data_IF_997537795323
#
_entry.id   IF_997537795323
#
_cell.length_a   1.000
_cell.length_b   1.000
_cell.length_c   1.000
_cell.angle_alpha   90.00
_cell.angle_beta   90.00
_cell.angle_gamma   90.00
#
_symmetry.space_group_name_H-M   'P 1'
#
loop_
_entity.id
_entity.type
_entity.pdbx_description
1 polymer ?
#
# COMPACT_ATOMS: atom_id res chain seq x y z
N UNK A 1 -6.33 -2.83 0.07
CA UNK A 1 -6.93 -3.21 1.52
C UNK A 1 -6.36 -4.01 2.21
N UNK A 2 -6.62 -3.49 3.52
CA UNK A 2 -5.61 -4.05 5.24
C UNK A 2 -6.33 -5.41 5.47
N UNK A 3 -5.71 -6.72 5.27
CA UNK A 3 -6.01 -7.74 5.90
C UNK A 3 -5.23 -8.30 7.36
N UNK A 4 -6.02 -8.54 8.07
CA UNK A 4 -4.83 -9.33 9.51
C UNK A 4 -3.96 -10.46 8.55
N UNK A 5 -3.40 -10.23 9.44
CA UNK A 5 -2.26 -11.69 9.30
C UNK A 5 -2.68 -13.13 8.87
N UNK A 6 -3.22 -13.48 9.46
CA UNK A 6 -4.14 -14.53 10.08
C UNK A 6 -5.30 -15.22 8.63
N UNK A 7 -5.77 -13.75 8.57
CA UNK A 7 -6.43 -14.34 7.04
C UNK A 7 -5.63 -14.59 5.80
N UNK A 8 -4.24 -13.45 5.51
CA UNK A 8 -3.85 -13.77 4.24
C UNK A 8 -3.42 -15.36 3.58
N UNK A 9 -3.38 -16.52 4.40
CA UNK A 9 -3.12 -17.58 4.28
C UNK A 9 -4.84 -18.62 3.02
N UNK A 10 -5.98 -17.69 3.53
CA UNK A 10 -6.75 -18.34 3.39
C UNK A 10 -7.53 -17.24 2.10
N UNK A 11 -6.70 -16.20 1.88
CA UNK A 11 -6.91 -15.30 0.79
C UNK A 11 -6.03 -15.72 -0.65
N UNK A 12 -4.77 -16.09 -0.09
CA UNK A 12 -3.97 -16.82 -0.95
C UNK A 12 -4.42 -18.15 -1.78
N UNK A 13 -5.05 -19.63 -1.05
CA UNK A 13 -5.20 -20.40 -1.31
C UNK A 13 -6.65 -19.84 -1.99
N UNK A 14 -7.73 -19.05 -1.72
CA UNK A 14 -8.93 -18.57 -2.31
C UNK A 14 -10.02 -19.44 -0.98
N UNK A 15 -9.84 -19.68 0.03
CA UNK A 15 -10.58 -20.05 0.86
C UNK A 15 -11.22 -18.95 1.49
N UNK A 16 -10.64 -18.01 1.86
CA UNK A 16 -11.23 -17.09 1.81
C UNK A 16 -11.87 -15.69 1.23
N UNK A 17 -12.99 -15.47 0.48
CA UNK A 17 -13.26 -14.46 -0.42
C UNK A 17 -14.75 -13.18 0.00
N UNK A 18 -14.60 -13.19 1.20
CA UNK A 18 -15.67 -12.28 1.77
C UNK A 18 -14.66 -11.74 3.26
N UNK A 19 -15.40 -10.21 3.00
CA UNK A 19 -14.72 -9.69 4.14
C UNK A 19 -16.07 -8.57 4.47
N UNK A 20 -15.98 -8.31 6.45
CA UNK A 20 -16.82 -7.07 6.39
C UNK A 20 -15.96 -5.94 7.03
N UNK A 21 -16.77 -4.99 6.79
CA UNK A 21 -15.91 -3.28 6.72
C UNK A 21 -16.88 -2.64 7.47
N UNK A 22 -16.93 -2.17 8.87
CA UNK A 22 -17.25 -0.99 9.34
C UNK A 22 -17.39 0.80 8.88
N UNK A 23 -17.21 0.91 7.91
CA UNK A 23 -17.05 2.24 7.11
C UNK A 23 -18.06 3.53 6.84
N UNK A 24 -17.90 4.47 7.11
CA UNK A 24 -18.91 5.49 6.44
C UNK A 24 -18.91 5.69 5.08
N UNK A 25 -18.65 4.70 4.16
CA UNK A 25 -18.78 4.97 2.76
C UNK A 25 -17.82 3.98 2.25
N UNK A 26 -18.10 3.17 1.40
CA UNK A 26 -17.32 1.90 0.89
C UNK A 26 -15.83 2.89 0.11
N UNK A 27 -14.44 2.21 0.78
CA UNK A 27 -13.28 2.72 0.24
C UNK A 27 -12.78 1.82 -0.78
N UNK A 28 -13.56 0.94 -1.73
CA UNK A 28 -13.37 0.21 -2.38
C UNK A 28 -14.54 0.64 -3.36
N UNK A 29 -14.10 -0.24 -4.78
CA UNK A 29 -15.10 -0.50 -5.82
C UNK A 29 -15.55 -1.69 -6.58
N UNK A 30 -16.79 -2.31 -7.13
CA UNK A 30 -16.36 -3.96 -7.88
C UNK A 30 -15.55 -3.69 -9.06
N UNK A 31 -14.87 -4.34 -9.66
CA UNK A 31 -13.72 -5.00 -10.35
C UNK A 31 -12.66 -3.59 -9.18
N UNK A 32 -12.56 -2.83 -9.00
CA UNK A 32 -11.02 -3.04 -8.26
C UNK A 32 -10.35 -3.77 -7.52
N UNK A 33 -8.94 -3.93 -8.43
CA UNK A 33 -8.00 -4.52 -7.69
C UNK A 33 -7.22 -4.36 -6.82
N UNK A 34 -6.94 -4.82 -5.85
CA UNK A 34 -6.28 -4.42 -4.50
C UNK A 34 -5.44 -5.21 -3.96
N UNK A 35 -4.15 -4.92 -3.39
CA UNK A 35 -3.11 -5.31 -2.72
C UNK A 35 -3.69 -5.80 -1.69
N UNK A 36 -3.66 -7.44 -1.28
CA UNK A 36 -3.57 -7.92 0.44
C UNK A 36 -2.23 -7.80 0.83
N UNK A 37 -2.57 -6.71 2.35
CA UNK A 37 -1.28 -6.52 3.49
C UNK A 37 -0.55 -5.45 3.39
N UNK A 38 -0.14 -5.40 3.91
CA UNK A 38 1.04 -4.10 4.11
C UNK A 38 2.40 -4.16 3.71
N UNK A 39 3.20 -3.63 3.56
CA UNK A 39 4.62 -3.22 3.35
C UNK A 39 5.28 -2.98 3.78
N UNK A 40 5.08 -3.56 5.52
CA UNK A 40 5.78 -3.64 6.49
C UNK A 40 6.25 -4.76 6.60
N UNK A 41 5.71 -6.25 6.21
CA UNK A 41 5.94 -7.70 6.39
C UNK A 41 6.99 -8.00 4.93
N UNK A 42 8.06 -8.29 5.36
CA UNK A 42 9.10 -9.13 4.85
C UNK A 42 9.03 -9.75 3.59
N UNK A 43 9.76 -10.01 2.25
CA UNK A 43 9.67 -10.23 1.12
C UNK A 43 8.86 -9.45 -0.18
N UNK A 44 9.74 -8.78 -0.52
CA UNK A 44 9.70 -7.74 -1.93
C UNK A 44 8.81 -8.57 -2.99
N UNK A 45 8.69 -9.88 -3.07
CA UNK A 45 8.50 -11.22 -4.07
C UNK A 45 7.07 -11.16 -4.21
N UNK A 46 6.37 -11.50 -3.82
CA UNK A 46 4.98 -12.18 -3.64
C UNK A 46 4.11 -11.25 -2.60
N UNK A 47 2.86 -10.40 -3.72
CA UNK A 47 2.10 -9.79 -2.84
C UNK A 47 0.82 -10.38 -3.67
N UNK A 48 -0.33 -10.74 -3.07
CA UNK A 48 -1.25 -11.30 -3.13
C UNK A 48 -2.73 -10.15 -4.14
N UNK A 49 -2.80 -10.49 -4.95
CA UNK A 49 -3.83 -9.50 -5.54
C UNK A 49 -5.42 -9.68 -5.07
N UNK A 50 -6.27 -9.05 -4.88
CA UNK A 50 -7.77 -9.44 -5.08
C UNK A 50 -8.30 -8.71 -5.83
N UNK A 51 -9.50 -8.89 -6.80
CA UNK A 51 -10.12 -8.35 -7.48
C UNK A 51 -11.78 -8.72 -6.94
N UNK A 52 -12.16 -7.13 -6.76
CA UNK A 52 -13.70 -7.17 -5.71
C UNK A 52 -14.98 -7.36 -6.77
N UNK A 53 -15.68 -7.98 -6.79
CA UNK A 53 -16.75 -8.72 -7.22
C UNK A 53 -18.30 -7.80 -6.93
N UNK A 54 -18.30 -7.66 -5.82
CA UNK A 54 -19.34 -7.29 -4.98
C UNK A 54 -18.80 -6.47 -3.71
N UNK A 55 -20.02 -5.38 -3.39
CA UNK A 55 -19.21 -4.55 -2.60
C UNK A 55 -21.19 -4.15 -1.78
N UNK A 56 -21.47 -4.77 -0.93
CA UNK A 56 -23.12 -4.66 -0.45
C UNK A 56 -23.32 -4.27 0.96
N UNK A 57 -23.74 -3.17 1.43
CA UNK A 57 -24.42 -2.68 2.44
C UNK A 57 -25.51 -3.93 3.12
N UNK A 58 -25.04 -4.05 3.94
CA UNK A 58 -25.60 -5.43 4.98
C UNK A 58 -25.58 -4.70 6.47
N UNK A 59 -27.24 -5.24 7.38
CA UNK A 59 -26.71 -5.32 9.12
C UNK A 59 -26.04 -6.58 9.30
N UNK A 60 -25.95 -6.23 10.35
CA UNK A 60 -24.98 -7.01 11.28
C UNK A 60 -25.35 -8.37 11.52
N UNK A 61 -26.90 -8.44 11.69
CA UNK A 61 -27.91 -9.19 11.74
C UNK A 61 -27.73 -10.29 10.30
N UNK A 62 -27.52 -9.99 9.54
CA UNK A 62 -27.43 -10.41 8.39
C UNK A 62 -26.53 -11.12 8.22
N UNK A 63 -25.53 -11.12 8.97
CA UNK A 63 -24.19 -12.24 8.85
C UNK A 63 -25.00 -13.65 9.07
N UNK A 64 -24.53 -14.23 8.39
CA UNK A 64 -25.07 -16.00 8.80
C UNK A 64 -23.73 -16.75 8.57
N UNK A 65 -23.76 -17.96 9.39
CA UNK A 65 -22.36 -18.70 9.70
C UNK A 65 -21.76 -19.20 8.27
N UNK A 66 -21.98 -19.61 7.33
CA UNK A 66 -21.65 -19.75 5.93
C UNK A 66 -20.90 -18.44 5.46
N UNK A 67 -21.20 -17.34 5.44
CA UNK A 67 -21.19 -16.30 4.87
C UNK A 67 -19.93 -15.85 5.68
N UNK A 68 -19.97 -15.94 7.08
CA UNK A 68 -18.81 -15.68 8.31
C UNK A 68 -17.50 -16.70 7.93
N UNK A 69 -17.93 -17.58 7.36
CA UNK A 69 -16.40 -19.08 7.10
C UNK A 69 -15.93 -18.44 5.77
N UNK A 70 -16.60 -17.99 5.16
CA UNK A 70 -16.26 -17.02 3.99
C UNK A 70 -14.75 -16.43 3.89
N UNK A 71 -15.50 -15.71 5.92
CA UNK A 71 -14.46 -14.31 6.09
C UNK A 71 -13.44 -14.61 6.90
N UNK A 72 -13.68 -15.80 7.00
CA UNK A 72 -12.46 -16.85 8.13
C UNK A 72 -12.75 -16.40 9.09
N UNK A 73 -13.93 -16.42 9.75
CA UNK A 73 -14.21 -16.69 11.02
C UNK A 73 -15.44 -17.94 11.16
N UNK A 74 -15.38 -18.61 12.70
CA UNK A 74 -15.48 -19.76 13.22
C UNK A 74 -17.72 -19.41 12.50
N UNK A 75 -17.96 -18.39 13.04
CA UNK A 75 -19.54 -18.40 13.59
C UNK A 75 -19.60 -16.56 12.95
N UNK A 76 -20.80 -16.24 12.51
CA UNK A 76 -21.54 -15.30 12.86
C UNK A 76 -21.26 -14.46 13.68
N UNK A 77 -21.34 -14.37 14.78
CA UNK A 77 -20.78 -14.20 16.01
C UNK A 77 -19.55 -13.61 16.34
N UNK A 78 -18.58 -14.21 16.18
CA UNK A 78 -17.51 -13.66 15.76
C UNK A 78 -16.83 -13.38 15.20
N UNK A 79 -17.76 -13.11 13.03
CA UNK A 79 -17.44 -12.00 12.54
C UNK A 79 -18.28 -11.19 12.59
N UNK A 80 -19.27 -10.56 13.31
CA UNK A 80 -19.74 -9.53 14.60
C UNK A 80 -18.81 -8.87 15.38
N UNK A 81 -18.59 -9.98 15.94
CA UNK A 81 -17.84 -8.84 17.83
C UNK A 81 -16.53 -8.53 16.97
N UNK A 82 -15.64 -9.13 15.78
CA UNK A 82 -14.36 -8.61 15.22
C UNK A 82 -14.59 -7.39 14.55
N UNK A 83 -15.35 -7.45 13.49
CA UNK A 83 -16.19 -6.26 13.14
C UNK A 83 -16.21 -4.89 13.80
N UNK A 84 -16.40 -5.02 15.20
CA UNK A 84 -17.24 -3.92 16.16
C UNK A 84 -18.73 -3.88 16.07
N UNK A 85 -19.02 -4.79 15.52
CA UNK A 85 -20.96 -4.36 15.52
C UNK A 85 -21.14 -4.47 17.12
N UNK A 86 -22.10 -3.49 17.40
CA UNK A 86 -22.37 -3.46 18.88
C UNK A 86 -24.18 -3.22 18.68
N UNK A 87 -24.99 -3.68 17.79
CA UNK A 87 -26.16 -4.18 17.69
C UNK A 87 -26.60 -4.71 16.44
N UNK A 88 -27.18 -5.40 16.68
CA UNK A 88 -28.29 -5.80 15.29
C UNK A 88 -28.38 -5.33 13.97
N UNK A 89 -28.61 -4.02 14.58
CA UNK A 89 -28.96 -3.24 13.33
C UNK A 89 -27.91 -2.36 12.31
N UNK A 90 -26.39 -2.82 13.44
CA UNK A 90 -25.42 -1.92 12.77
C UNK A 90 -25.41 -2.51 11.30
N UNK A 91 -24.93 -1.24 10.25
CA UNK A 91 -24.48 -1.24 9.12
C UNK A 91 -23.35 -1.52 8.61
N UNK A 92 -22.76 -2.16 7.86
CA UNK A 92 -21.74 -2.83 8.14
C UNK A 92 -21.13 -2.88 5.84
N UNK A 93 -20.60 -2.98 5.37
CA UNK A 93 -19.77 -3.26 4.14
C UNK A 93 -19.32 -4.82 3.89
N UNK A 94 -19.94 -5.60 3.21
CA UNK A 94 -20.10 -6.91 2.44
C UNK A 94 -19.16 -6.78 1.52
N UNK A 95 -17.50 -7.33 1.33
CA UNK A 95 -17.19 -7.21 0.25
C UNK A 95 -17.18 -8.97 -0.39
N UNK A 96 -17.31 -9.21 -1.13
CA UNK A 96 -16.72 -10.01 -2.55
C UNK A 96 -15.92 -9.75 -2.97
N UNK A 97 -14.81 -10.98 -2.68
CA UNK A 97 -13.98 -10.95 -4.14
C UNK A 97 -13.35 -12.37 -4.43
N UNK A 98 -12.29 -12.37 -5.65
CA UNK A 98 -11.51 -12.92 -5.53
C UNK A 98 -10.05 -13.52 -5.54
N UNK A 99 -9.16 -13.99 -5.28
CA UNK A 99 -7.27 -13.92 -5.82
C UNK A 99 -7.62 -13.92 -7.08
N UNK A 100 -6.81 -12.77 -7.65
CA UNK A 100 -6.41 -12.97 -8.65
C UNK A 100 -4.81 -12.60 -8.93
N UNK A 101 -3.87 -13.48 -10.24
CA UNK A 101 -2.51 -13.81 -10.38
C UNK A 101 -2.42 -12.50 -11.42
N UNK A 102 -1.56 -11.49 -10.69
CA UNK A 102 -1.50 -10.19 -11.75
C UNK A 102 0.45 -9.58 -11.07
N UNK A 103 0.85 -9.31 -11.50
CA UNK A 103 2.26 -8.78 -11.56
C UNK A 103 1.89 -7.78 -10.43
N UNK A 104 2.80 -7.18 -9.32
CA UNK A 104 2.87 -5.59 -8.82
C UNK A 104 3.42 -4.49 -10.06
N UNK A 105 2.05 -3.86 -10.14
CA UNK A 105 2.41 -2.82 -10.88
C UNK A 105 3.68 -1.89 -10.30
N UNK A 106 4.12 -1.87 -8.92
CA UNK A 106 4.53 -1.31 -8.44
C UNK A 106 5.82 -1.88 -8.60
N UNK A 107 6.13 -3.20 -8.45
CA UNK A 107 7.24 -3.64 -8.51
C UNK A 107 8.03 -3.62 -9.67
N UNK A 108 6.96 -3.64 -10.78
CA UNK A 108 7.47 -3.38 -13.03
C UNK A 108 7.44 -2.08 -12.65
N UNK A 109 7.15 -1.38 -12.33
CA UNK A 109 7.50 0.46 -12.46
C UNK A 109 8.88 0.55 -11.66
N UNK A 110 9.02 0.09 -10.26
CA UNK A 110 10.45 0.01 -10.16
C UNK A 110 11.32 -0.55 -10.83
N UNK A 111 10.93 -1.87 -11.35
CA UNK A 111 11.91 -2.20 -11.94
C UNK A 111 12.71 -1.75 -13.38
N UNK A 112 11.90 -0.85 -13.89
CA UNK A 112 12.30 -0.42 -15.05
C UNK A 112 13.53 0.99 -14.92
N UNK A 113 14.28 0.03 -16.11
CA UNK A 113 15.71 0.62 -15.65
C UNK A 113 15.74 1.71 -17.19
N UNK A 114 15.05 1.74 -18.76
CA UNK A 114 15.40 2.52 -19.61
C UNK A 114 14.05 3.52 -19.53
N UNK A 115 14.31 4.37 -18.80
CA UNK A 115 13.33 6.38 -18.93
C UNK A 115 13.23 6.71 -20.05
N UNK A 116 12.72 7.00 -20.71
CA UNK A 116 12.70 7.82 -21.44
C UNK A 116 12.57 8.69 -21.43
N UNK A 117 13.20 10.02 -21.77
CA UNK A 117 13.36 11.51 -21.70
C UNK A 117 11.91 11.95 -21.68
N UNK A 118 10.78 11.66 -21.89
CA UNK A 118 9.33 12.15 -21.38
C UNK A 118 9.20 11.41 -20.14
N UNK A 119 9.33 10.49 -19.97
CA UNK A 119 9.44 9.72 -18.41
C UNK A 119 10.00 10.43 -17.27
N UNK A 120 11.32 10.60 -17.88
CA UNK A 120 12.20 11.94 -16.91
C UNK A 120 11.58 12.94 -16.43
N UNK A 121 11.08 13.35 -17.74
CA UNK A 121 10.23 15.31 -17.72
C UNK A 121 9.07 14.76 -16.95
N UNK A 122 8.22 13.72 -16.80
CA UNK A 122 7.21 13.75 -15.73
C UNK A 122 7.58 12.97 -14.47
N UNK A 123 8.90 12.64 -14.47
CA UNK A 123 9.56 12.28 -12.94
C UNK A 123 10.00 14.17 -12.13
N UNK A 124 10.53 14.27 -13.12
CA UNK A 124 10.78 15.92 -12.52
C UNK A 124 9.55 16.88 -12.44
N UNK A 125 8.67 16.68 -13.19
CA UNK A 125 7.64 17.87 -12.85
C UNK A 125 6.79 17.11 -11.53
N UNK A 126 6.81 15.88 -11.29
CA UNK A 126 6.24 15.58 -10.21
C UNK A 126 6.97 16.03 -8.98
N UNK A 127 8.32 15.82 -8.64
CA UNK A 127 8.81 15.74 -8.08
C UNK A 127 9.37 17.37 -7.63
N UNK A 128 9.32 18.50 -8.42
CA UNK A 128 8.84 19.49 -8.20
C UNK A 128 7.90 20.26 -7.71
N UNK A 129 6.59 19.48 -8.07
CA UNK A 129 5.09 20.10 -7.81
C UNK A 129 5.45 19.23 -5.83
N UNK A 130 6.15 18.29 -5.58
CA UNK A 130 6.38 18.04 -4.18
C UNK A 130 7.19 18.69 -3.51
N UNK A 131 8.52 19.09 -4.09
CA UNK A 131 9.04 20.33 -3.68
C UNK A 131 8.58 21.92 -3.21
N UNK A 132 7.92 22.37 -4.25
CA UNK A 132 7.10 23.39 -4.29
C UNK A 132 6.11 23.19 -3.16
N UNK A 133 5.29 22.24 -2.78
CA UNK A 133 4.45 22.09 -1.82
C UNK A 133 4.81 21.60 -0.50
N UNK A 134 5.98 22.08 -0.31
CA UNK A 134 6.66 20.71 1.01
C UNK A 134 6.81 22.66 1.61
N UNK A 135 6.58 22.48 3.39
CA UNK A 135 7.19 23.80 4.30
C UNK A 135 8.67 23.61 4.07
N UNK A 136 8.89 22.17 4.26
CA UNK A 136 10.61 22.54 4.48
C UNK A 136 11.13 22.53 2.61
N UNK A 137 10.66 23.40 2.11
CA UNK A 137 11.44 23.77 0.91
C UNK A 137 11.34 22.09 -0.22
N UNK A 138 12.36 22.76 -0.52
CA UNK A 138 12.89 20.84 -1.79
C UNK A 138 13.52 20.17 -1.09
N UNK A 139 13.30 18.76 -1.05
CA UNK A 139 13.89 17.67 -0.71
C UNK A 139 13.71 16.07 -1.29
N UNK A 140 13.27 16.33 -2.56
CA UNK A 140 12.88 15.31 -2.67
C UNK A 140 14.19 14.44 -3.79
N UNK A 141 15.15 15.73 -4.16
CA UNK A 141 16.21 14.72 -4.70
C UNK A 141 17.26 14.85 -4.03
N UNK A 142 17.22 15.33 -2.71
CA UNK A 142 18.25 15.45 -1.27
C UNK A 142 18.21 13.91 -0.96
N UNK A 143 16.52 13.33 -0.39
CA UNK A 143 16.46 12.30 -0.37
C UNK A 143 16.88 11.30 -0.95
N UNK A 144 16.58 11.43 -2.60
CA UNK A 144 16.88 10.32 -3.35
C UNK A 144 18.63 10.31 -3.00
N UNK A 145 19.24 11.38 -3.44
CA UNK A 145 20.66 11.37 -3.14
C UNK A 145 21.08 10.70 -1.92
N UNK A 146 20.98 11.00 -0.62
CA UNK A 146 20.82 10.29 0.63
C UNK A 146 20.64 9.03 0.71
N UNK A 147 19.72 7.99 0.02
CA UNK A 147 19.23 6.37 -0.16
C UNK A 147 20.26 6.53 -0.88
N UNK A 148 21.10 6.87 -1.80
CA UNK A 148 21.54 6.19 -2.61
C UNK A 148 23.00 6.02 -2.07
N UNK A 149 23.17 6.81 -1.28
CA UNK A 149 24.82 7.13 -0.89
C UNK A 149 24.82 6.22 0.34
N UNK A 150 23.60 5.89 1.27
CA UNK A 150 23.57 4.89 2.51
C UNK A 150 22.16 4.10 2.30
N UNK A 151 21.91 3.64 1.74
CA UNK A 151 21.10 1.89 1.33
C UNK A 151 21.17 1.59 3.01
N UNK A 152 19.92 1.06 3.04
CA UNK A 152 19.44 0.38 4.23
C UNK A 152 19.34 1.36 5.39
N UNK A 153 19.49 2.50 5.52
CA UNK A 153 19.62 3.46 6.11
C UNK A 153 18.43 3.96 6.85
N UNK A 154 18.09 3.56 8.25
CA UNK A 154 16.25 4.02 8.88
C UNK A 154 16.28 5.48 8.63
N UNK A 155 14.87 5.41 8.56
CA UNK A 155 14.12 7.02 7.94
C UNK A 155 14.66 8.10 9.19
N UNK A 156 15.17 7.87 10.12
CA UNK A 156 15.12 8.92 11.18
C UNK A 156 16.46 9.31 11.54
N UNK A 157 17.25 8.43 10.72
CA UNK A 157 18.98 8.61 10.61
C UNK A 157 19.32 9.20 9.08
N UNK A 158 18.61 9.63 8.15
CA UNK A 158 18.48 10.48 6.99
C UNK A 158 18.63 12.01 7.67
N UNK A 159 19.31 12.72 6.92
CA UNK A 159 19.87 13.79 7.45
C UNK A 159 18.50 14.93 7.41
N UNK A 160 18.06 14.97 5.57
CA UNK A 160 16.37 15.04 5.70
C UNK A 160 15.40 15.01 6.53
N UNK A 161 15.72 13.82 7.62
CA UNK A 161 14.37 13.66 8.00
C UNK A 161 14.32 15.05 9.36
N UNK A 162 15.73 15.41 9.99
CA UNK A 162 15.32 16.75 10.33
C UNK A 162 14.99 18.02 10.36
N UNK A 163 14.67 18.20 9.16
CA UNK A 163 13.59 19.13 8.33
C UNK A 163 12.30 19.10 8.41
N UNK A 164 12.00 18.17 9.25
CA UNK A 164 9.86 17.50 9.12
C UNK A 164 9.71 17.67 10.42
N UNK A 165 8.70 18.09 11.06
CA UNK A 165 8.39 18.22 12.21
C UNK A 165 8.17 17.29 12.87
N UNK A 166 8.16 15.49 12.20
CA UNK A 166 8.11 14.51 12.88
C UNK A 166 8.29 13.35 11.93
N UNK A 167 8.62 12.04 12.56
CA UNK A 167 9.57 11.21 11.68
C UNK A 167 8.32 10.38 10.73
N UNK A 168 6.46 10.09 11.50
CA UNK A 168 5.97 9.90 10.53
C UNK A 168 5.28 10.72 9.53
N UNK A 169 5.54 12.12 9.36
CA UNK A 169 5.15 12.86 8.69
C UNK A 169 6.64 12.94 7.22
N UNK A 170 7.56 12.76 8.18
CA UNK A 170 8.79 12.40 6.93
C UNK A 170 8.86 11.52 5.92
N UNK A 171 8.19 9.54 7.00
CA UNK A 171 7.73 8.76 6.11
C UNK A 171 6.66 8.81 5.11
N UNK A 172 5.83 9.53 5.48
CA UNK A 172 4.21 10.41 4.08
C UNK A 172 5.00 10.36 3.37
N UNK A 173 6.12 11.51 3.25
CA UNK A 173 6.73 12.18 1.99
C UNK A 173 7.53 10.99 1.07
N UNK A 174 8.37 10.06 2.19
CA UNK A 174 8.99 9.46 1.03
C UNK A 174 8.50 8.06 0.83
N UNK A 175 7.30 7.53 1.21
CA UNK A 175 6.05 6.68 0.54
C UNK A 175 5.57 7.62 -0.79
N UNK A 176 5.72 8.83 -0.77
CA UNK A 176 5.61 9.34 -2.54
C UNK A 176 6.42 9.07 -3.47
N UNK A 177 7.41 9.31 -3.07
CA UNK A 177 8.80 8.69 -3.90
C UNK A 177 8.79 7.45 -4.02
N UNK A 178 8.22 6.32 -3.40
CA UNK A 178 8.06 4.94 -3.32
C UNK A 178 7.13 4.97 -4.69
N UNK A 179 6.04 5.75 -4.51
CA UNK A 179 4.62 5.73 -5.60
C UNK A 179 5.16 5.71 -6.68
N UNK A 180 6.38 6.78 -6.80
CA UNK A 180 6.65 7.08 -8.42
C UNK A 180 7.44 6.00 -8.86
N UNK A 181 7.79 4.71 -8.04
CA UNK A 181 8.87 3.92 -8.02
C UNK A 181 10.16 4.36 -8.10
N UNK A 182 10.79 5.17 -7.61
CA UNK A 182 11.91 5.64 -7.28
C UNK A 182 12.80 4.77 -6.01
N UNK A 183 11.59 4.31 -5.10
CA UNK A 183 12.23 3.62 -3.67
C UNK A 183 12.05 2.38 -3.36
N UNK A 184 13.06 1.26 -3.02
CA UNK A 184 11.94 0.55 -2.32
C UNK A 184 12.44 1.08 -0.89
N UNK A 185 11.30 -0.13 -0.24
CA UNK A 185 11.48 -0.60 1.16
C UNK A 185 12.64 -1.98 1.66
N UNK A 186 13.41 -1.92 2.79
CA UNK A 186 13.48 -2.46 2.96
C UNK A 186 13.37 -3.31 4.76
N UNK A 187 13.43 -4.38 5.27
CA UNK A 187 13.05 -4.53 6.45
C UNK A 187 14.15 -3.45 7.55
N UNK A 188 14.98 -2.83 7.16
CA UNK A 188 15.47 -1.74 7.67
C UNK A 188 15.62 -0.79 6.67
N UNK A 189 14.80 0.65 6.67
CA UNK A 189 15.57 1.64 5.53
C UNK A 189 14.75 1.58 4.42
N UNK A 190 15.55 2.41 3.36
CA UNK A 190 15.17 2.62 2.18
C UNK A 190 16.29 2.53 1.19
N UNK A 191 16.08 1.39 -0.24
CA UNK A 191 17.46 1.71 -1.23
C UNK A 191 16.32 2.40 -2.14
N UNK A 192 17.23 3.02 -3.09
CA UNK A 192 16.97 3.34 -4.40
C UNK A 192 16.23 2.03 -5.38
N UNK A 193 15.33 2.05 -5.93
CA UNK A 193 14.71 0.71 -7.02
C UNK A 193 15.87 0.84 -8.19
N UNK A 194 15.87 0.01 -8.52
CA UNK A 194 16.61 0.61 -10.42
C UNK A 194 15.80 1.25 -11.07
N UNK A 195 14.82 1.85 -10.99
CA UNK A 195 14.50 3.09 -11.84
C UNK A 195 14.60 4.12 -11.02
N UNK A 196 14.93 4.36 -9.84
CA UNK A 196 15.42 5.53 -9.18
C UNK A 196 17.01 5.82 -8.89
N UNK A 197 17.83 4.82 -9.50
CA UNK A 197 19.22 4.99 -9.67
C UNK A 197 18.92 5.29 -11.16
N UNK A 198 18.75 4.73 -12.28
CA UNK A 198 18.30 5.92 -13.70
C UNK A 198 18.00 6.60 -13.27
N UNK A 199 17.20 6.76 -12.86
CA UNK A 199 16.63 8.67 -12.75
C UNK A 199 17.39 9.57 -12.09
N UNK A 200 18.42 9.10 -11.38
CA UNK A 200 19.40 10.00 -10.70
C UNK A 200 20.91 10.03 -11.74
N UNK A 201 21.31 8.99 -12.15
CA UNK A 201 22.27 8.41 -12.97
C UNK A 201 21.90 9.75 -14.29
N UNK A 202 21.11 9.81 -15.27
CA UNK A 202 20.83 10.79 -15.82
C UNK A 202 20.29 11.99 -15.24
N UNK A 203 20.12 12.36 -14.37
CA UNK A 203 20.04 13.72 -13.90
C UNK A 203 20.96 14.21 -12.99
N UNK A 204 21.61 13.71 -13.32
CA UNK A 204 23.13 13.72 -11.99
C UNK A 204 24.18 14.71 -12.96
N UNK A 205 23.87 15.34 -13.97
CA UNK A 205 25.11 15.71 -14.97
C UNK A 205 25.11 17.56 -13.79
#
# INVERSE_FOLDING_TARGET
>A
VLFEPRLRAGIHDGSISVAYRRWKRPQVRVGGRYRVGSDRIRSMTEFDFIEVDAVDEILARDIDDADAQLAGYPSAAAARSDVGAQDAADVLYRLAFRKIDMPDPRAELASSVALSVGEIADIDARLDRMDRNAKPGPWTREVLRQIAHRPAVRAKDLESCSRWPDLATFKVQVRKLKNLGLTLSLPVGYRLSPRGAEYLARTSR
#
